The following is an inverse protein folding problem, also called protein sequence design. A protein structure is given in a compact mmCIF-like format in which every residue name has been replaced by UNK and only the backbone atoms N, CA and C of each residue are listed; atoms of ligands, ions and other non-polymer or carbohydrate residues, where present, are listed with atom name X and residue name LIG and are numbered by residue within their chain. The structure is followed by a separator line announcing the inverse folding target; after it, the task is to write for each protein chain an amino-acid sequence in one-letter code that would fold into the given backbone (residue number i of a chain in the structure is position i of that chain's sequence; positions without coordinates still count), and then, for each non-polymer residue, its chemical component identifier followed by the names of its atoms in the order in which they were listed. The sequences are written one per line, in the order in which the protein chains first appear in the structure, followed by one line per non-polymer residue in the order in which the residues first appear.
data_IF_192106896426
#
_entry.id   IF_192106896426
#
_cell.length_a   1.000
_cell.length_b   1.000
_cell.length_c   1.000
_cell.angle_alpha   90.00
_cell.angle_beta   90.00
_cell.angle_gamma   90.00
#
_symmetry.space_group_name_H-M   'P 1'
#
loop_
_entity.id
_entity.type
_entity.pdbx_description
1 polymer ?
#
# COMPACT_ATOMS: atom_id res chain seq x y z
N UNK A 1 12.00 -0.84 15.42
CA UNK A 1 11.67 -2.61 15.34
C UNK A 1 10.63 -2.71 14.39
N UNK A 2 10.47 -4.05 13.88
CA UNK A 2 9.46 -4.56 13.55
C UNK A 2 9.91 -6.23 13.75
N UNK A 3 8.54 -6.79 13.03
CA UNK A 3 8.33 -8.40 13.37
C UNK A 3 7.22 -8.39 11.98
N UNK A 4 7.81 -9.00 10.92
CA UNK A 4 7.43 -9.89 10.13
C UNK A 4 7.04 -11.77 10.39
N UNK A 5 5.52 -11.77 9.81
CA UNK A 5 5.47 -13.04 9.89
C UNK A 5 5.00 -13.69 8.94
N UNK A 6 5.54 -14.33 8.32
CA UNK A 6 5.40 -14.58 6.64
C UNK A 6 4.84 -16.02 6.21
N UNK A 7 3.44 -16.41 5.89
CA UNK A 7 3.02 -17.94 5.11
C UNK A 7 3.71 -17.60 3.88
N UNK A 8 4.89 -18.56 3.76
CA UNK A 8 5.11 -18.96 2.86
C UNK A 8 5.01 -19.79 1.79
N UNK A 9 4.61 -19.84 0.61
CA UNK A 9 3.96 -21.36 -0.08
C UNK A 9 5.09 -22.42 -0.28
N UNK A 10 5.86 -23.35 -0.79
CA UNK A 10 6.69 -23.76 -1.91
C UNK A 10 5.81 -24.00 -3.36
N UNK A 11 6.30 -23.50 -4.48
CA UNK A 11 5.85 -23.63 -5.50
C UNK A 11 6.56 -24.49 -6.53
N UNK A 12 7.71 -25.23 -5.91
CA UNK A 12 8.69 -25.74 -6.77
C UNK A 12 9.50 -26.51 -5.78
N UNK A 13 9.94 -27.67 -6.84
CA UNK A 13 10.59 -28.69 -5.61
C UNK A 13 12.08 -28.37 -5.04
N UNK A 14 11.46 -28.24 -3.82
CA UNK A 14 13.33 -28.41 -2.67
C UNK A 14 14.30 -26.98 -3.14
N UNK A 15 13.97 -26.02 -2.40
CA UNK A 15 14.85 -25.29 -2.06
C UNK A 15 14.96 -25.59 -0.71
N UNK A 16 15.94 -25.93 -0.41
CA UNK A 16 15.99 -26.12 1.58
C UNK A 16 16.33 -24.65 2.01
N UNK A 17 16.03 -23.41 1.12
CA UNK A 17 17.01 -22.11 1.91
C UNK A 17 15.78 -21.04 1.39
N UNK A 18 15.07 -20.38 2.13
CA UNK A 18 14.02 -19.16 1.86
C UNK A 18 15.08 -18.04 1.62
N UNK A 19 14.74 -17.58 0.88
CA UNK A 19 15.77 -15.52 0.32
C UNK A 19 14.89 -14.63 0.58
N UNK A 20 14.98 -13.90 0.90
CA UNK A 20 13.96 -12.73 1.44
C UNK A 20 14.99 -11.71 1.40
N UNK A 21 14.39 -10.49 0.78
CA UNK A 21 15.04 -9.09 0.69
C UNK A 21 14.65 -8.35 1.83
N UNK A 22 16.41 -8.00 2.57
CA UNK A 22 16.11 -6.82 3.72
C UNK A 22 17.53 -5.90 3.95
N UNK A 23 17.46 -4.83 3.42
CA UNK A 23 18.41 -4.15 3.26
C UNK A 23 18.24 -2.79 4.36
N UNK A 24 19.60 -2.50 5.00
CA UNK A 24 19.88 -1.54 5.93
C UNK A 24 19.51 -1.39 6.82
N UNK A 25 18.31 -2.91 7.50
CA UNK A 25 17.85 -3.28 8.62
C UNK A 25 18.56 -4.07 9.13
N UNK A 26 18.80 -4.72 10.58
CA UNK A 26 19.67 -6.02 11.07
C UNK A 26 18.08 -6.91 11.58
N UNK A 27 18.03 -8.31 10.83
CA UNK A 27 17.68 -9.51 11.35
C UNK A 27 18.21 -9.83 12.87
N UNK A 28 17.15 -9.81 13.95
CA UNK A 28 17.43 -10.06 15.33
C UNK A 28 17.28 -11.56 15.62
N UNK A 29 16.40 -12.28 15.40
CA UNK A 29 15.67 -13.29 15.19
C UNK A 29 14.95 -13.55 14.11
N UNK A 30 15.18 -15.33 13.89
CA UNK A 30 13.95 -15.67 12.83
C UNK A 30 13.94 -17.08 13.20
N UNK A 31 12.72 -16.90 13.02
CA UNK A 31 11.77 -18.89 13.45
C UNK A 31 11.25 -19.23 12.42
N UNK A 32 10.80 -20.68 11.84
CA UNK A 32 10.40 -21.44 11.22
C UNK A 32 9.46 -22.39 11.61
N UNK A 33 8.49 -22.44 11.70
CA UNK A 33 7.14 -23.80 12.25
C UNK A 33 7.33 -23.54 13.82
N UNK A 34 7.59 -22.19 14.36
CA UNK A 34 7.75 -21.73 15.77
C UNK A 34 9.02 -21.80 16.27
N UNK A 35 9.79 -22.50 15.49
CA UNK A 35 11.37 -22.97 16.30
C UNK A 35 12.31 -21.94 15.55
N UNK A 36 13.43 -21.57 16.50
CA UNK A 36 14.33 -20.61 16.34
C UNK A 36 15.36 -21.27 15.14
N UNK A 37 15.93 -20.24 14.24
CA UNK A 37 16.89 -20.99 13.33
C UNK A 37 17.94 -20.38 12.46
N UNK A 38 19.00 -20.67 12.75
CA UNK A 38 20.16 -20.06 12.37
C UNK A 38 20.50 -19.99 10.77
N UNK A 39 20.68 -17.72 10.78
CA UNK A 39 20.41 -17.22 9.33
C UNK A 39 21.85 -16.79 9.06
N UNK A 40 21.59 -16.28 8.05
CA UNK A 40 22.96 -15.78 7.22
C UNK A 40 22.17 -13.93 6.53
N UNK A 41 22.33 -13.05 6.91
CA UNK A 41 22.09 -12.10 6.62
C UNK A 41 23.07 -11.13 6.04
N UNK A 42 23.23 -11.34 4.87
CA UNK A 42 24.49 -10.55 4.35
C UNK A 42 23.68 -10.23 2.67
N UNK A 43 24.71 -8.55 2.47
CA UNK A 43 24.03 -8.12 0.65
C UNK A 43 22.56 -8.06 0.50
N UNK A 44 21.96 -7.59 1.64
CA UNK A 44 20.30 -7.20 1.57
C UNK A 44 19.96 -8.10 1.46
N UNK A 45 20.19 -9.77 1.57
CA UNK A 45 19.08 -10.63 1.52
C UNK A 45 19.79 -11.61 2.84
N UNK A 46 18.58 -12.26 3.40
CA UNK A 46 17.94 -12.65 4.27
C UNK A 46 18.36 -14.53 3.95
N UNK A 47 19.06 -15.31 4.00
CA UNK A 47 19.16 -17.04 3.80
C UNK A 47 18.65 -17.47 5.14
N UNK A 48 17.28 -18.13 4.67
CA UNK A 48 16.61 -18.92 6.20
C UNK A 48 16.82 -20.33 5.70
N UNK A 49 17.12 -21.49 5.91
CA UNK A 49 17.32 -22.66 6.33
C UNK A 49 16.20 -23.44 6.62
N UNK A 50 15.70 -23.97 5.43
CA UNK A 50 14.11 -24.69 5.78
C UNK A 50 14.18 -26.16 6.11
N UNK A 51 12.68 -26.72 7.11
CA UNK A 51 13.03 -27.93 7.41
C UNK A 51 12.94 -28.67 6.34
N UNK A 52 13.54 -29.86 6.11
CA UNK A 52 13.95 -31.53 5.55
C UNK A 52 12.34 -31.71 5.02
N UNK A 53 11.62 -32.43 4.28
CA UNK A 53 10.54 -33.37 3.94
C UNK A 53 9.54 -32.41 3.79
N UNK A 54 9.68 -30.96 3.50
CA UNK A 54 8.42 -30.19 3.07
C UNK A 54 8.22 -30.38 1.38
N UNK A 55 6.81 -30.96 0.55
CA UNK A 55 6.72 -30.96 -0.89
C UNK A 55 6.24 -29.65 -1.34
N UNK A 56 6.22 -29.46 -2.53
CA UNK A 56 5.31 -28.41 -3.34
C UNK A 56 4.02 -28.53 -2.59
N UNK A 57 3.59 -27.40 -2.45
CA UNK A 57 2.09 -27.09 -1.94
C UNK A 57 2.16 -26.64 -0.70
N UNK A 58 3.21 -27.54 -0.09
CA UNK A 58 3.42 -27.29 1.50
C UNK A 58 3.21 -25.60 2.12
N UNK A 59 2.63 -25.39 3.15
CA UNK A 59 2.72 -23.75 3.71
C UNK A 59 3.48 -23.80 5.38
N UNK A 60 4.89 -22.69 5.00
CA UNK A 60 5.47 -22.53 6.16
C UNK A 60 5.71 -21.08 6.84
N UNK A 61 5.23 -21.35 8.04
CA UNK A 61 5.20 -20.06 8.59
C UNK A 61 7.00 -19.76 9.05
N UNK A 62 6.80 -18.35 8.80
CA UNK A 62 8.55 -17.96 8.78
C UNK A 62 7.93 -16.72 9.73
N UNK A 63 8.97 -16.22 11.11
CA UNK A 63 8.82 -15.29 11.58
C UNK A 63 10.22 -14.64 11.81
N UNK A 64 9.93 -13.25 11.43
CA UNK A 64 11.41 -12.19 11.48
C UNK A 64 11.24 -11.36 12.76
N UNK A 65 12.35 -11.25 13.25
CA UNK A 65 12.31 -10.03 14.09
C UNK A 65 13.44 -9.04 13.94
N UNK A 66 13.58 -7.76 13.34
CA UNK A 66 14.65 -6.67 13.44
C UNK A 66 14.07 -5.34 13.64
N UNK A 67 15.53 -4.70 13.38
CA UNK A 67 15.48 -3.16 13.86
C UNK A 67 16.34 -2.12 13.06
N UNK A 68 16.79 -1.43 13.15
CA UNK A 68 17.18 -0.76 12.42
C UNK A 68 16.63 1.28 12.09
N UNK A 69 17.36 1.92 11.23
CA UNK A 69 16.57 2.92 10.51
C UNK A 69 16.37 2.96 9.16
N UNK A 70 15.41 2.93 8.40
CA UNK A 70 15.30 2.51 7.00
C UNK A 70 15.89 3.86 6.22
N UNK A 71 16.72 3.18 5.27
CA UNK A 71 18.16 4.04 4.80
C UNK A 71 16.53 4.54 3.67
N UNK A 72 15.61 3.44 3.40
CA UNK A 72 14.71 4.07 1.59
C UNK A 72 13.72 3.40 2.37
N UNK A 73 12.67 3.31 1.16
CA UNK A 73 11.59 3.01 1.37
C UNK A 73 10.09 3.22 2.45
N UNK A 74 10.67 3.70 3.32
CA UNK A 74 10.12 4.45 4.16
C UNK A 74 10.21 5.14 4.54
N UNK A 75 10.01 6.67 4.84
CA UNK A 75 10.19 8.27 4.75
C UNK A 75 9.89 8.15 6.17
N UNK A 76 10.81 8.47 7.01
CA UNK A 76 10.43 9.37 7.97
C UNK A 76 11.07 10.80 8.55
N UNK A 77 9.98 11.69 8.68
CA UNK A 77 10.60 12.82 8.48
C UNK A 77 9.49 13.82 9.02
N UNK A 78 9.17 15.02 8.27
CA UNK A 78 7.95 15.86 8.82
C UNK A 78 7.20 16.23 6.89
N UNK A 79 5.63 16.64 7.41
CA UNK A 79 5.04 16.88 6.38
C UNK A 79 5.46 18.38 5.86
N UNK A 80 4.76 19.21 5.13
CA UNK A 80 5.07 20.51 4.72
C UNK A 80 4.80 21.83 5.52
N UNK A 81 3.70 21.10 6.58
CA UNK A 81 2.74 22.34 7.46
C UNK A 81 3.84 21.84 9.09
N UNK A 82 4.97 20.78 8.83
CA UNK A 82 6.24 20.69 10.28
C UNK A 82 5.82 19.49 11.18
N UNK A 83 4.64 18.75 10.66
CA UNK A 83 4.18 17.54 11.87
C UNK A 83 4.85 16.90 11.36
N UNK A 84 5.16 15.73 12.25
CA UNK A 84 5.92 14.24 12.18
C UNK A 84 5.07 13.01 11.58
N UNK A 85 5.73 12.89 10.45
CA UNK A 85 5.33 11.91 9.77
C UNK A 85 6.39 10.40 9.14
N UNK A 86 5.64 9.33 8.46
CA UNK A 86 5.88 8.24 8.38
C UNK A 86 5.08 7.67 6.88
N UNK A 87 5.97 7.95 5.84
CA UNK A 87 5.41 7.45 4.98
C UNK A 87 5.85 6.17 3.81
N UNK A 88 5.43 5.50 3.58
CA UNK A 88 6.16 4.29 2.59
C UNK A 88 5.60 4.51 1.44
N UNK A 89 7.06 4.40 0.35
CA UNK A 89 7.53 4.88 -0.70
C UNK A 89 8.29 3.74 -1.82
N UNK A 90 7.08 2.11 -2.00
CA UNK A 90 8.05 1.22 -2.26
C UNK A 90 8.50 1.17 -3.67
N UNK A 91 8.29 2.08 -4.25
CA UNK A 91 8.26 1.74 -5.73
C UNK A 91 10.05 2.27 -5.94
N UNK A 92 10.29 1.46 -7.47
CA UNK A 92 9.98 0.04 -7.66
C UNK A 92 10.07 -1.04 -6.96
N UNK A 93 11.51 -1.21 -6.19
CA UNK A 93 11.84 -2.27 -4.90
C UNK A 93 12.74 -2.09 -4.09
N UNK A 94 11.62 -1.20 -3.07
CA UNK A 94 12.25 -0.70 -1.67
C UNK A 94 11.50 -1.12 -0.66
N UNK A 95 10.36 -2.08 -0.87
CA UNK A 95 9.91 -2.57 0.05
C UNK A 95 11.13 -3.57 1.31
N UNK A 96 11.80 -3.97 0.74
CA UNK A 96 13.22 -4.17 1.02
C UNK A 96 13.79 -3.46 2.10
N UNK A 97 13.80 -2.17 2.24
CA UNK A 97 14.23 -1.42 3.24
C UNK A 97 13.55 -1.31 5.27
N UNK A 98 12.33 -1.63 4.66
CA UNK A 98 11.66 -1.51 5.82
C UNK A 98 10.81 -2.76 6.25
N UNK A 99 10.44 -3.65 5.31
CA UNK A 99 10.43 -5.52 5.86
C UNK A 99 11.18 -6.03 4.85
N UNK A 100 11.44 -7.26 5.33
CA UNK A 100 11.80 -8.44 4.68
C UNK A 100 10.67 -9.30 3.62
N UNK A 101 11.03 -9.49 3.03
CA UNK A 101 9.65 -9.55 1.48
C UNK A 101 10.24 -10.53 0.65
N UNK A 102 9.83 -11.15 -0.01
CA UNK A 102 10.52 -11.21 -1.94
C UNK A 102 10.18 -10.06 -2.59
N UNK A 103 11.34 -8.84 -2.68
CA UNK A 103 10.35 -7.53 -3.10
C UNK A 103 10.62 -8.10 -4.65
N UNK A 104 9.35 -8.35 -5.21
CA UNK A 104 9.05 -8.56 -6.83
C UNK A 104 7.91 -8.45 -7.42
N UNK A 105 7.42 -7.74 -8.39
CA UNK A 105 5.89 -7.47 -8.62
C UNK A 105 5.30 -9.10 -8.49
N UNK A 106 5.62 -10.14 -9.31
CA UNK A 106 4.76 -11.21 -9.55
C UNK A 106 5.29 -12.01 -7.93
N UNK A 107 5.66 -11.69 -6.69
CA UNK A 107 5.37 -12.31 -6.03
C UNK A 107 4.45 -11.72 -5.13
N UNK A 108 3.37 -11.61 -5.03
CA UNK A 108 1.82 -11.09 -4.21
C UNK A 108 1.56 -11.88 -3.13
N UNK A 109 1.07 -11.23 -2.19
CA UNK A 109 0.71 -11.68 -0.69
C UNK A 109 -0.69 -10.46 -0.47
N UNK A 110 -1.56 -11.71 0.40
CA UNK A 110 -2.31 -10.22 1.56
C UNK A 110 -1.32 -9.89 2.37
N UNK A 111 -1.41 -8.59 3.00
CA UNK A 111 -1.10 -8.03 3.69
C UNK A 111 -1.76 -7.64 5.26
N UNK A 112 -1.18 -7.68 6.59
CA UNK A 112 -2.15 -7.16 7.15
C UNK A 112 -0.74 -6.45 8.36
N UNK A 113 -1.13 -5.25 8.49
CA UNK A 113 -0.15 -4.52 9.22
C UNK A 113 -1.28 -4.05 10.77
N UNK A 114 -0.07 -4.12 11.72
CA UNK A 114 -0.03 -3.53 12.94
C UNK A 114 0.96 -2.18 13.07
N UNK A 115 0.51 -1.14 13.14
CA UNK A 115 1.18 0.25 13.30
C UNK A 115 0.97 0.74 14.82
N UNK A 116 2.22 0.93 15.52
CA UNK A 116 1.67 1.69 16.62
C UNK A 116 3.07 3.08 16.35
N UNK A 117 1.52 4.17 16.97
CA UNK A 117 1.80 5.36 16.03
C UNK A 117 1.40 6.61 17.29
N UNK A 118 1.76 7.46 17.62
CA UNK A 118 1.28 8.68 18.65
C UNK A 118 0.08 9.11 18.31
N UNK A 119 -0.48 9.00 19.83
CA UNK A 119 -1.98 9.01 19.59
C UNK A 119 -2.91 10.15 19.19
N UNK A 120 -1.98 11.13 18.42
CA UNK A 120 -2.44 12.10 17.97
C UNK A 120 -2.48 11.72 16.39
N UNK A 121 -1.88 10.83 15.40
CA UNK A 121 -1.76 10.89 14.32
C UNK A 121 -2.91 9.43 14.25
N UNK A 122 -3.58 9.87 12.71
CA UNK A 122 -4.11 8.55 12.38
C UNK A 122 -2.87 7.65 11.01
N UNK A 123 -3.55 6.47 10.88
CA UNK A 123 -2.78 5.41 9.78
C UNK A 123 -3.30 5.02 9.28
N UNK A 124 -3.43 5.31 8.18
CA UNK A 124 -3.91 4.49 6.73
C UNK A 124 -2.80 3.37 6.05
N UNK A 125 -3.62 2.30 5.85
CA UNK A 125 -2.70 1.26 5.02
C UNK A 125 -3.60 0.83 3.89
N UNK A 126 -2.98 -0.21 2.99
CA UNK A 126 -3.79 -0.87 2.74
C UNK A 126 -4.65 -1.92 2.90
N UNK A 127 -5.92 -1.93 2.57
CA UNK A 127 -7.09 -2.55 2.83
C UNK A 127 -8.28 -2.13 3.72
N UNK A 128 -8.57 -3.16 4.78
CA UNK A 128 -9.78 -2.25 5.54
C UNK A 128 -8.93 -2.07 7.01
N UNK A 129 -9.37 -1.25 7.92
CA UNK A 129 -8.99 -0.87 9.45
C UNK A 129 -9.60 -1.55 10.24
N UNK A 130 -9.05 -2.58 10.83
CA UNK A 130 -9.32 -4.02 11.86
C UNK A 130 -9.95 -3.72 13.12
N UNK A 131 -10.70 -3.32 13.95
CA UNK A 131 -11.21 -3.20 15.43
C UNK A 131 -11.27 -1.95 15.85
N UNK A 132 -10.49 -0.73 14.88
CA UNK A 132 -10.01 0.48 15.48
C UNK A 132 -9.14 0.33 16.09
N UNK A 133 -8.46 2.42 16.01
CA UNK A 133 -7.67 1.98 16.97
C UNK A 133 -7.82 1.47 18.58
N UNK A 134 -6.65 1.17 19.43
CA UNK A 134 -6.90 0.04 20.55
C UNK A 134 -6.83 1.73 21.32
N UNK A 135 -8.09 1.50 22.14
CA UNK A 135 -8.55 2.49 22.96
C UNK A 135 -7.47 2.74 23.90
N UNK A 136 -7.28 1.78 24.92
CA UNK A 136 -6.16 2.42 25.88
C UNK A 136 -5.40 3.22 25.75
N UNK A 137 -5.59 4.40 26.17
CA UNK A 137 -4.74 5.82 26.05
C UNK A 137 -4.21 5.96 27.31
N UNK A 138 -3.18 4.91 27.71
CA UNK A 138 -2.20 4.80 28.69
C UNK A 138 -0.80 4.81 28.40
N UNK A 139 -0.66 6.27 27.38
CA UNK A 139 0.40 6.25 27.23
C UNK A 139 0.37 7.32 25.60
N UNK A 140 1.23 7.94 25.25
CA UNK A 140 1.24 9.19 24.22
C UNK A 140 0.91 8.11 22.42
N UNK A 141 1.16 6.94 22.89
CA UNK A 141 0.97 6.18 21.33
C UNK A 141 -0.49 5.33 21.07
N UNK A 142 -1.26 5.34 20.01
CA UNK A 142 -1.99 3.41 19.84
C UNK A 142 -1.64 3.30 18.53
N UNK A 143 -2.39 1.93 18.79
CA UNK A 143 -2.21 0.99 17.97
C UNK A 143 -3.16 0.82 17.18
N UNK A 144 -2.94 0.82 15.51
CA UNK A 144 -3.73 0.57 14.27
C UNK A 144 -3.32 -0.86 13.56
N UNK A 145 -4.79 -1.65 13.11
CA UNK A 145 -4.42 -2.87 12.09
C UNK A 145 -5.56 -2.58 10.83
N UNK A 146 -4.73 -2.74 10.29
CA UNK A 146 -5.06 -3.29 8.77
C UNK A 146 -4.70 -4.13 7.76
N UNK A 147 -5.92 -4.91 7.29
CA UNK A 147 -5.49 -5.63 6.59
C UNK A 147 -6.28 -5.61 5.24
N UNK A 148 -5.47 -6.51 4.33
CA UNK A 148 -6.28 -6.99 2.81
C UNK A 148 -6.63 -8.61 2.48
N UNK A 149 -7.51 -8.61 2.20
CA UNK A 149 -7.88 -9.42 1.48
C UNK A 149 -7.21 -10.50 0.18
N UNK A 150 -7.57 -9.23 -0.63
CA UNK A 150 -6.32 -8.89 -1.75
C UNK A 150 -5.04 -9.79 -1.97
N UNK A 151 -4.88 -10.32 -2.58
CA UNK A 151 -2.64 -10.08 -2.75
C UNK A 151 -2.38 -9.58 -3.15
N UNK A 152 -1.45 -8.58 -3.56
CA UNK A 152 -0.86 -7.10 -3.69
C UNK A 152 0.85 -7.75 -4.02
N UNK A 153 1.23 -6.73 -5.08
CA UNK A 153 2.71 -7.07 -4.75
C UNK A 153 3.40 -5.63 -3.53
N UNK A 154 4.62 -6.19 -3.62
CA UNK A 154 5.09 -5.81 -2.20
C UNK A 154 5.60 -3.80 -3.13
N UNK A 155 5.80 -3.47 -3.96
CA UNK A 155 5.49 -2.33 -4.40
C UNK A 155 4.62 -1.66 -3.93
N UNK A 156 3.25 -1.85 -3.95
CA UNK A 156 1.69 -1.50 -3.52
C UNK A 156 1.48 -1.74 -2.13
N UNK A 157 2.46 -2.62 -1.17
CA UNK A 157 1.65 -2.50 0.19
C UNK A 157 2.54 -1.35 1.12
N UNK A 158 2.06 -0.32 1.32
CA UNK A 158 2.00 0.62 1.87
C UNK A 158 1.49 1.37 3.34
N UNK A 159 2.35 2.21 4.31
CA UNK A 159 1.69 2.73 5.18
C UNK A 159 1.74 3.90 5.01
N UNK A 160 0.77 5.06 5.83
CA UNK A 160 0.66 6.24 6.09
C UNK A 160 0.66 6.60 7.32
N UNK A 161 1.24 7.55 7.84
CA UNK A 161 1.31 8.02 9.42
C UNK A 161 1.60 9.65 9.65
N UNK A 162 0.34 10.20 10.72
CA UNK A 162 0.81 11.33 10.91
C UNK A 162 -0.85 11.55 11.09
N UNK A 163 -1.02 13.51 11.04
CA UNK A 163 -2.44 13.91 11.76
C UNK A 163 -2.90 14.11 10.28
N UNK A 164 -3.82 13.38 10.09
CA UNK A 164 -4.70 13.56 9.08
C UNK A 164 -5.99 14.87 9.43
N UNK A 165 -6.71 15.07 8.11
CA UNK A 165 -8.39 15.51 8.48
C UNK A 165 -8.85 14.54 7.20
N UNK A 166 -10.15 13.92 7.65
CA UNK A 166 -10.44 12.46 6.65
C UNK A 166 -11.38 13.21 6.42
N UNK A 167 -12.10 12.57 5.19
CA UNK A 167 -13.19 12.85 4.34
C UNK A 167 -13.74 11.77 3.55
N UNK A 168 -15.20 11.74 3.36
CA UNK A 168 -15.69 10.77 2.47
C UNK A 168 -15.58 11.62 0.70
N UNK A 169 -15.29 10.87 0.06
CA UNK A 169 -15.95 10.72 -1.22
C UNK A 169 -17.14 9.96 -1.55
N UNK A 170 -18.17 10.96 -2.21
CA UNK A 170 -19.24 10.03 -3.21
C UNK A 170 -19.20 9.39 -4.32
N UNK A 171 -19.61 8.28 -4.42
CA UNK A 171 -19.66 7.41 -5.31
C UNK A 171 -20.99 7.06 -6.09
N UNK A 172 -21.09 7.64 -7.09
CA UNK A 172 -22.48 7.58 -7.85
C UNK A 172 -23.32 6.37 -8.13
N UNK A 173 -24.47 6.37 -7.52
CA UNK A 173 -25.46 4.92 -7.95
C UNK A 173 -24.91 4.23 -6.50
N UNK A 174 -24.33 4.32 -5.55
CA UNK A 174 -24.17 3.79 -4.30
C UNK A 174 -24.95 4.40 -3.13
N UNK A 175 -25.92 3.13 -2.94
CA UNK A 175 -26.55 4.12 -1.42
C UNK A 175 -25.45 4.32 -0.20
N UNK A 176 -25.74 5.29 1.23
CA UNK A 176 -24.94 5.44 2.17
C UNK A 176 -24.76 3.98 3.01
N UNK A 177 -23.37 3.32 3.09
CA UNK A 177 -22.77 2.34 3.70
C UNK A 177 -23.16 1.04 2.72
N UNK A 178 -23.84 1.19 1.36
CA UNK A 178 -23.75 0.01 0.43
C UNK A 178 -22.10 -0.56 0.16
N UNK A 179 -21.90 -2.03 0.47
CA UNK A 179 -20.93 -2.45 -0.03
C UNK A 179 -21.18 -3.83 -0.89
N UNK A 180 -19.50 -3.53 -1.71
CA UNK A 180 -19.90 -5.02 -3.26
C UNK A 180 -19.60 -3.86 -4.17
N UNK A 181 -19.33 -4.97 -5.17
CA UNK A 181 -19.14 -4.48 -7.20
C UNK A 181 -18.78 -2.93 -6.93
N UNK A 182 -19.24 -1.78 -7.45
CA UNK A 182 -19.04 -0.91 -7.53
C UNK A 182 -18.70 0.18 -5.82
N UNK A 183 -19.47 -0.40 -5.05
CA UNK A 183 -19.55 0.04 -3.99
C UNK A 183 -19.22 0.01 -2.97
N UNK A 184 -17.60 0.42 -2.55
CA UNK A 184 -16.61 0.69 -1.66
C UNK A 184 -16.50 1.95 -1.34
N UNK A 185 -16.45 1.91 -0.19
CA UNK A 185 -15.68 2.91 0.71
C UNK A 185 -14.37 3.95 0.02
N UNK A 186 -14.62 5.33 -0.79
CA UNK A 186 -13.62 6.71 -1.14
C UNK A 186 -13.48 7.28 0.16
N UNK A 187 -12.15 7.44 0.22
CA UNK A 187 -12.07 8.88 1.47
C UNK A 187 -10.95 9.42 0.82
N UNK A 188 -10.48 10.59 1.07
CA UNK A 188 -9.45 11.42 0.93
C UNK A 188 -9.02 11.15 2.68
N UNK A 189 -7.06 11.37 2.52
CA UNK A 189 -6.83 11.72 3.80
C UNK A 189 -5.63 12.56 3.52
N UNK A 190 -5.99 14.00 4.21
CA UNK A 190 -4.75 15.27 3.61
C UNK A 190 -4.49 15.72 5.09
N UNK A 191 -3.47 16.71 5.35
CA UNK A 191 -3.31 17.33 6.17
C UNK A 191 -4.40 18.53 6.50
N UNK A 192 -4.65 18.85 8.00
CA UNK A 192 -5.37 19.57 8.38
C UNK A 192 -5.68 20.93 7.82
N UNK A 193 -4.77 21.57 7.39
CA UNK A 193 -4.54 22.82 6.67
C UNK A 193 -4.95 22.97 5.32
N UNK A 194 -4.45 21.54 4.80
CA UNK A 194 -4.63 21.61 3.13
C UNK A 194 -6.23 21.21 3.05
N UNK A 195 -7.23 20.77 3.95
CA UNK A 195 -8.69 20.01 3.71
C UNK A 195 -9.73 20.67 2.98
N UNK A 196 -9.41 22.02 2.93
CA UNK A 196 -10.31 22.34 1.39
C UNK A 196 -9.51 22.01 0.30
N UNK A 197 -8.36 21.65 0.15
CA UNK A 197 -7.70 21.56 -1.40
C UNK A 197 -7.53 20.28 -1.75
N UNK A 198 -8.24 19.75 -0.50
CA UNK A 198 -7.90 17.88 -0.83
C UNK A 198 -9.66 17.53 -1.22
N UNK A 199 -10.60 18.21 -0.43
CA UNK A 199 -11.68 17.96 -1.29
C UNK A 199 -11.86 18.61 -2.59
N UNK A 200 -11.48 19.11 -2.76
CA UNK A 200 -11.25 19.43 -4.20
C UNK A 200 -10.61 18.83 -5.12
N UNK A 201 -9.46 18.34 -5.11
CA UNK A 201 -8.55 17.72 -6.15
C UNK A 201 -9.08 16.08 -5.82
N UNK A 202 -9.99 15.44 -5.05
CA UNK A 202 -10.36 14.18 -5.07
C UNK A 202 -12.18 14.17 -5.11
N UNK A 203 -12.68 15.55 -5.70
CA UNK A 203 -14.44 15.50 -6.09
C UNK A 203 -14.62 14.99 -6.81
N UNK A 204 -13.80 14.20 -7.62
CA UNK A 204 -14.44 13.64 -8.61
C UNK A 204 -14.04 12.06 -8.50
N UNK A 205 -13.53 11.93 -7.90
CA UNK A 205 -12.54 10.48 -7.57
C UNK A 205 -13.54 9.30 -7.35
N UNK A 206 -14.83 9.41 -6.77
CA UNK A 206 -16.00 8.49 -6.77
C UNK A 206 -16.59 8.19 -8.30
N UNK A 207 -16.65 9.15 -9.41
CA UNK A 207 -17.21 9.22 -10.71
C UNK A 207 -16.08 8.34 -11.39
N UNK A 208 -14.93 8.42 -10.96
CA UNK A 208 -13.69 7.49 -11.50
C UNK A 208 -13.33 6.31 -11.28
N UNK A 209 -13.95 5.98 -10.07
CA UNK A 209 -13.89 4.62 -9.58
C UNK A 209 -15.26 3.85 -10.35
N UNK A 210 -16.18 4.71 -10.19
CA UNK A 210 -17.50 3.90 -10.51
C UNK A 210 -17.27 3.94 -12.31
N UNK A 211 -16.84 4.93 -13.00
CA UNK A 211 -16.75 4.29 -14.30
C UNK A 211 -15.76 3.65 -15.13
N UNK A 212 -14.61 3.34 -14.25
CA UNK A 212 -13.55 2.40 -14.18
C UNK A 212 -14.29 0.95 -13.99
N UNK A 213 -15.08 0.79 -12.49
CA UNK A 213 -15.76 0.13 -12.28
C UNK A 213 -16.59 -0.92 -13.21
N UNK A 214 -17.31 0.15 -13.89
CA UNK A 214 -18.44 -0.13 -15.28
C UNK A 214 -17.82 -0.68 -16.43
N UNK A 215 -16.87 -0.04 -16.33
CA UNK A 215 -16.27 0.07 -17.90
C UNK A 215 -15.32 -1.58 -18.03
N UNK A 216 -14.46 -1.90 -16.90
CA UNK A 216 -13.59 -2.63 -16.63
C UNK A 216 -14.08 -4.10 -16.22
N UNK A 217 -14.07 -3.75 -14.77
CA UNK A 217 -14.44 -4.63 -13.86
C UNK A 217 -14.55 -4.10 -12.57
N UNK A 218 -15.26 -4.56 -11.74
CA UNK A 218 -15.49 -4.47 -10.21
C UNK A 218 -14.37 -3.80 -9.36
N UNK A 219 -14.22 -2.64 -9.12
CA UNK A 219 -13.54 -2.57 -7.78
C UNK A 219 -12.53 -3.53 -7.25
N UNK A 220 -11.23 -3.63 -7.78
CA UNK A 220 -10.79 -5.29 -6.47
C UNK A 220 -10.71 -4.94 -5.63
N UNK A 221 -10.68 -4.15 -4.56
CA UNK A 221 -10.26 -4.02 -3.27
C UNK A 221 -10.92 -3.18 -2.51
N UNK A 222 -11.29 -3.21 -1.25
CA UNK A 222 -12.46 -3.47 0.59
C UNK A 222 -12.14 -1.65 0.36
N UNK A 223 -11.48 -1.08 -0.23
CA UNK A 223 -11.98 0.59 -0.42
C UNK A 223 -10.63 1.15 -1.17
N UNK A 224 -11.18 2.51 -1.44
CA UNK A 224 -9.86 3.51 -2.18
C UNK A 224 -9.79 5.01 -1.27
N UNK A 225 -8.51 4.98 -0.58
CA UNK A 225 -8.05 6.28 -0.12
C UNK A 225 -7.47 6.78 -1.02
N UNK A 226 -7.67 7.87 -1.25
CA UNK A 226 -6.68 9.02 -1.43
C UNK A 226 -6.12 9.79 -0.62
N UNK A 227 -4.44 9.95 -0.83
CA UNK A 227 -3.40 10.34 0.35
C UNK A 227 -2.62 11.23 -0.05
N UNK A 228 -2.91 12.17 0.69
CA UNK A 228 -1.61 13.24 0.79
C UNK A 228 -0.66 13.18 1.50
N UNK A 229 0.63 12.93 0.99
CA UNK A 229 2.35 12.22 1.57
C UNK A 229 3.32 13.08 1.09
N UNK A 230 4.02 12.64 1.99
CA UNK A 230 5.84 13.34 1.51
C UNK A 230 6.38 12.56 0.78
N UNK A 231 5.67 11.68 -0.10
CA UNK A 231 6.52 11.02 -1.20
C UNK A 231 6.94 12.30 -2.21
N UNK A 232 7.51 11.51 -3.50
CA UNK A 232 7.95 12.61 -4.34
C UNK A 232 7.89 12.97 -5.60
N UNK A 233 6.88 11.28 -5.75
CA UNK A 233 6.16 11.15 -7.05
C UNK A 233 5.20 12.03 -7.38
N UNK A 234 4.93 12.06 -8.36
CA UNK A 234 3.49 12.76 -9.37
C UNK A 234 2.55 12.14 -8.45
N UNK A 235 2.00 10.92 -8.69
CA UNK A 235 1.49 10.15 -7.86
C UNK A 235 1.76 8.64 -7.42
N UNK A 236 1.24 7.61 -6.68
CA UNK A 236 1.66 6.49 -6.39
C UNK A 236 0.28 5.51 -6.21
N UNK A 237 0.02 4.44 -7.26
CA UNK A 237 -1.06 3.31 -7.23
C UNK A 237 -0.60 2.74 -6.51
N UNK A 238 -0.43 2.98 -4.74
CA UNK A 238 -0.27 1.98 -4.20
C UNK A 238 -2.00 1.23 -3.81
N UNK A 239 -1.99 -0.03 -4.19
CA UNK A 239 -3.35 -0.56 -3.63
C UNK A 239 -4.10 -0.47 -2.84
N UNK A 240 -5.23 -0.06 -3.31
CA UNK A 240 -6.66 0.71 -2.08
C UNK A 240 -6.11 2.03 -1.38
N UNK A 241 -5.18 2.41 -1.31
CA UNK A 241 -4.78 3.43 -0.41
C UNK A 241 -3.65 4.10 -1.06
N UNK A 242 -4.22 4.91 -2.72
CA UNK A 242 -2.84 6.43 -3.24
C UNK A 242 -2.60 7.48 -3.09
N UNK A 243 -0.74 7.40 -2.77
CA UNK A 243 -0.61 8.70 -2.28
C UNK A 243 -0.48 9.98 -3.42
N UNK A 244 -0.52 10.69 -2.96
CA UNK A 244 -0.03 12.05 -3.85
C UNK A 244 0.71 12.63 -3.02
N UNK A 245 1.62 13.54 -3.93
CA UNK A 245 2.69 14.56 -3.19
C UNK A 245 1.87 15.53 -2.42
N UNK A 246 2.87 16.11 -1.94
CA UNK A 246 1.82 17.38 -0.89
C UNK A 246 2.03 18.51 -1.59
N UNK A 247 2.57 18.99 -2.80
CA UNK A 247 2.13 19.98 -3.81
C UNK A 247 1.10 19.81 -4.35
N UNK A 248 1.23 18.60 -5.29
CA UNK A 248 0.06 17.82 -6.00
C UNK A 248 -1.37 18.12 -5.48
N UNK A 249 -1.56 17.72 -4.07
CA UNK A 249 -2.92 18.09 -3.46
C UNK A 249 -3.12 19.63 -2.87
N UNK A 250 -2.41 20.15 -2.49
CA UNK A 250 -2.41 22.04 -2.62
C UNK A 250 -2.85 22.22 -3.88
N UNK A 251 -2.30 21.72 -5.10
CA UNK A 251 -2.73 22.53 -6.36
C UNK A 251 -4.26 22.70 -6.04
N UNK A 252 -5.11 21.58 -5.65
CA UNK A 252 -6.41 21.36 -5.88
C UNK A 252 -6.70 21.14 -7.16
N UNK A 253 -7.98 21.02 -7.65
CA UNK A 253 -8.39 20.52 -9.16
C UNK A 253 -7.27 20.36 -10.19
N UNK A 254 -6.18 21.19 -9.87
CA UNK A 254 -5.26 20.36 -10.78
C UNK A 254 -4.58 19.29 -10.78
N UNK A 255 -5.03 18.66 -10.17
CA UNK A 255 -4.63 17.14 -9.89
C UNK A 255 -5.56 16.63 -10.29
N UNK A 256 -5.97 16.29 -11.09
CA UNK A 256 -7.75 15.50 -11.29
C UNK A 256 -7.27 14.74 -12.50
N UNK A 257 -6.48 14.89 -13.47
CA UNK A 257 -5.71 14.10 -13.86
C UNK A 257 -4.61 12.75 -13.60
N UNK A 258 -4.49 13.73 -12.43
CA UNK A 258 -3.04 12.49 -11.73
C UNK A 258 -4.50 11.77 -11.00
N UNK A 259 -5.33 12.08 -10.35
CA UNK A 259 -6.25 11.24 -9.82
C UNK A 259 -6.79 10.03 -10.77
N UNK A 260 -7.27 10.17 -12.20
CA UNK A 260 -7.73 9.51 -12.61
C UNK A 260 -6.97 8.39 -13.59
N UNK A 261 -5.45 8.94 -13.47
CA UNK A 261 -4.66 7.71 -13.86
C UNK A 261 -4.44 7.37 -12.60
N UNK A 262 -4.10 7.20 -11.36
CA UNK A 262 -3.54 6.87 -10.19
C UNK A 262 -4.89 5.56 -10.03
N UNK A 263 -6.13 6.19 -10.29
CA UNK A 263 -7.36 5.21 -9.76
C UNK A 263 -7.44 4.49 -10.76
N UNK A 264 -6.82 4.21 -12.20
CA UNK A 264 -7.02 3.46 -12.92
C UNK A 264 -6.22 2.48 -13.01
N UNK A 265 -4.68 2.80 -12.55
CA UNK A 265 -4.23 1.70 -11.89
C UNK A 265 -4.07 0.67 -10.55
N UNK A 266 -5.43 0.59 -10.33
CA UNK A 266 -6.25 -0.30 -9.28
C UNK A 266 -6.44 -1.47 -10.26
N UNK A 267 -6.78 -1.15 -11.45
CA UNK A 267 -6.98 -2.72 -12.31
C UNK A 267 -5.64 -3.00 -13.09
N UNK A 268 -5.04 -2.03 -13.60
CA UNK A 268 -3.47 -2.03 -14.08
C UNK A 268 -2.73 -1.13 -13.83
N UNK A 269 -1.75 -2.55 -12.94
CA UNK A 269 -0.64 -1.94 -12.21
C UNK A 269 -0.72 -3.00 -11.29
N UNK A 270 -1.46 -2.62 -10.17
CA UNK A 270 -2.15 -3.45 -8.69
C UNK A 270 -3.29 -4.55 -9.08
N UNK A 271 -4.05 -4.54 -9.63
CA UNK A 271 -5.00 -5.77 -9.64
C UNK A 271 -4.27 -6.99 -11.12
N UNK A 272 -3.94 -6.55 -12.01
CA UNK A 272 -3.39 -6.81 -13.12
C UNK A 272 -1.61 -6.56 -13.07
N UNK A 273 -0.96 -7.05 -12.32
CA UNK A 273 0.42 -6.87 -12.07
C UNK A 273 1.68 -7.25 -13.35
N UNK A 274 2.32 -6.41 -13.90
CA UNK A 274 3.57 -6.72 -14.31
C UNK A 274 4.61 -7.91 -14.12
N UNK A 275 4.32 -9.38 -14.63
CA UNK A 275 4.87 -9.94 -14.20
C UNK A 275 6.53 -9.89 -14.20
N UNK A 276 7.27 -8.91 -15.13
CA UNK A 276 8.73 -8.52 -14.95
C UNK A 276 8.38 -7.18 -15.01
N UNK A 277 9.46 -6.07 -14.27
CA UNK A 277 9.07 -4.68 -14.84
C UNK A 277 9.67 -3.68 -15.58
N UNK A 278 10.17 -4.66 -16.60
CA UNK A 278 9.96 -4.27 -18.03
C UNK A 278 8.80 -4.64 -19.11
N UNK A 279 8.10 -4.72 -18.58
CA UNK A 279 6.57 -4.97 -19.18
C UNK A 279 6.02 -4.10 -17.89
N UNK A 280 6.16 -2.82 -17.72
CA UNK A 280 5.45 -1.72 -16.86
C UNK A 280 4.77 -0.74 -17.80
N UNK A 281 4.83 -0.99 -19.28
CA UNK A 281 3.88 -0.52 -20.43
C UNK A 281 2.85 -0.84 -19.87
N UNK A 282 2.44 -2.74 -19.44
CA UNK A 282 0.52 -2.86 -19.33
C UNK A 282 0.49 -1.84 -17.76
N UNK A 283 1.15 -1.73 -17.18
CA UNK A 283 0.70 -0.47 -15.83
C UNK A 283 0.60 0.59 -16.35
N UNK A 284 1.78 1.86 -16.77
CA UNK A 284 1.56 3.12 -17.07
C UNK A 284 0.82 3.01 -18.23
N UNK A 285 0.53 2.74 -19.67
CA UNK A 285 0.08 2.77 -20.79
C UNK A 285 -1.79 3.05 -20.81
N UNK A 286 -1.97 1.96 -19.82
CA UNK A 286 -3.36 1.26 -19.61
C UNK A 286 -3.89 2.40 -18.42
N UNK A 287 -3.17 2.96 -17.77
CA UNK A 287 -3.27 3.93 -16.93
C UNK A 287 -3.60 5.08 -17.52
N UNK A 288 -2.76 5.67 -18.43
CA UNK A 288 -2.72 6.87 -19.05
C UNK A 288 -4.18 6.68 -20.23
N UNK A 289 -3.97 4.93 -20.53
CA UNK A 289 -5.31 5.41 -21.74
C UNK A 289 -6.38 5.47 -21.04
N UNK A 290 -6.90 5.02 -19.74
CA UNK A 290 -8.64 5.09 -18.80
C UNK A 290 -8.34 6.31 -18.63
N UNK A 291 -7.29 6.79 -17.88
CA UNK A 291 -7.13 8.40 -17.70
C UNK A 291 -7.88 9.28 -18.86
N UNK A 292 -7.28 9.10 -19.43
CA UNK A 292 -7.64 10.07 -21.07
C UNK A 292 -9.59 10.06 -21.01
N UNK A 293 -9.59 8.26 -21.36
CA UNK A 293 -11.04 7.84 -21.35
C UNK A 293 -12.04 8.50 -20.62
N UNK A 294 -11.63 8.57 -19.02
CA UNK A 294 -12.46 9.45 -18.12
C UNK A 294 -13.19 10.38 -18.68
N UNK A 295 -11.93 11.22 -19.16
CA UNK A 295 -12.48 12.68 -19.53
C UNK A 295 -13.25 12.79 -20.61
N UNK A 296 -12.66 12.06 -21.48
CA UNK A 296 -13.74 12.19 -23.13
C UNK A 296 -14.81 11.45 -22.54
N UNK A 297 -15.49 10.92 -21.50
CA UNK A 297 -16.69 10.45 -21.23
C UNK A 297 -17.36 11.40 -20.16
N UNK A 298 -16.95 12.03 -19.41
CA UNK A 298 -17.33 12.68 -18.58
C UNK A 298 -17.39 14.62 -18.95
N UNK A 299 -16.25 14.97 -19.53
CA UNK A 299 -16.43 16.55 -20.39
C UNK A 299 -16.74 16.06 -21.65
N UNK A 300 -16.82 15.03 -22.71
CA UNK A 300 -17.03 15.67 -23.83
C UNK A 300 -15.91 15.30 -24.91
N UNK A 301 -15.48 15.08 -25.86
CA UNK A 301 -14.59 15.09 -26.92
C UNK A 301 -13.79 16.76 -26.67
N UNK A 302 -12.42 15.97 -26.81
CA UNK A 302 -11.72 17.35 -26.29
C UNK A 302 -11.20 18.07 -27.90
#
# INVERSE_FOLDING_TARGET
RGRARLRVARVAPVRDTLVLDLSGLAADTVRVGGDDVAFEHRAGKLRIPLPGGAGAGDTLSVEVAYHGQPDDGLILGRTAHGVGAAFADNWPDRARFWFPSIDHPSDKATVAFTVEAPAEWQVVANGVEIGGPDGSARGARRTWRWATEVPIPTYTMVVGATRFAIGSVEVPGCAAGERGGACVPVSFWVYPPDSARGAQAFARAGEMMRFYSDLIAPFPYEKLAHVQSATRFGGMENASAIFYPERGVSAGAELESTVAHETAHQWFGDAVTPAEWHELWLSEGFATYFGALFFEHADGPA
#
